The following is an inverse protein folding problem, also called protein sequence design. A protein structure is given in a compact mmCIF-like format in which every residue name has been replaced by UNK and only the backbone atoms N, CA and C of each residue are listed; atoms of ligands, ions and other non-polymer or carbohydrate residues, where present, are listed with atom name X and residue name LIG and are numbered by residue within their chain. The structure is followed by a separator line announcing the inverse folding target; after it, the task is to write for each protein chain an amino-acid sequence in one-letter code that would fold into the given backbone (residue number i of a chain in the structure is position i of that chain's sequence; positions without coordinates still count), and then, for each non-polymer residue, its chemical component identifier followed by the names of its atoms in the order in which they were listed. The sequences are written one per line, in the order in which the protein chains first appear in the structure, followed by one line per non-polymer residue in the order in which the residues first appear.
data_IF_894191297361
#
_entry.id   IF_894191297361
#
_cell.length_a   1.000
_cell.length_b   1.000
_cell.length_c   1.000
_cell.angle_alpha   90.00
_cell.angle_beta   90.00
_cell.angle_gamma   90.00
#
_symmetry.space_group_name_H-M   'P 1'
#
loop_
_entity.id
_entity.type
_entity.pdbx_description
1 polymer ?
#
# COMPACT_ATOMS: atom_id res chain seq x y z
N UNK A 1 22.22 -2.33 9.83
CA UNK A 1 21.33 -2.96 9.20
C UNK A 1 21.12 -4.57 9.36
N UNK A 2 20.46 -5.27 9.89
CA UNK A 2 20.35 -6.52 10.31
C UNK A 2 19.65 -7.50 9.75
N UNK A 3 19.81 -8.59 9.50
CA UNK A 3 19.32 -9.27 7.89
C UNK A 3 19.92 -10.34 7.99
N UNK A 4 18.98 -11.50 7.80
CA UNK A 4 19.12 -12.97 8.37
C UNK A 4 19.66 -13.86 7.23
N UNK A 5 20.39 -14.58 6.88
CA UNK A 5 20.81 -15.38 5.76
C UNK A 5 20.11 -15.39 4.50
N UNK A 6 18.46 -16.02 4.74
CA UNK A 6 17.71 -16.50 4.19
C UNK A 6 17.48 -15.20 3.17
N UNK A 7 17.38 -13.86 3.83
CA UNK A 7 17.23 -12.75 3.18
C UNK A 7 18.00 -12.59 2.63
N UNK A 8 18.99 -12.84 3.06
CA UNK A 8 20.77 -12.40 2.17
C UNK A 8 20.84 -12.67 0.73
N UNK A 9 20.55 -14.38 0.82
CA UNK A 9 20.23 -15.09 -0.50
C UNK A 9 19.19 -14.64 -1.19
N UNK A 10 18.41 -14.54 -0.67
CA UNK A 10 17.20 -13.90 -1.65
C UNK A 10 17.05 -12.72 -2.27
N UNK A 11 18.35 -11.14 -1.67
CA UNK A 11 18.62 -10.53 -2.30
C UNK A 11 19.78 -10.66 -3.12
N UNK A 12 20.31 -11.60 -2.75
CA UNK A 12 21.58 -11.84 -3.94
C UNK A 12 21.21 -12.46 -5.17
N UNK A 13 19.89 -13.22 -5.05
CA UNK A 13 19.34 -13.68 -6.11
C UNK A 13 18.95 -12.98 -7.03
N UNK A 14 18.26 -12.51 -6.50
CA UNK A 14 17.31 -11.18 -6.93
C UNK A 14 18.09 -9.48 -7.80
N UNK A 15 18.99 -9.57 -7.34
CA UNK A 15 20.32 -8.63 -7.51
C UNK A 15 20.63 -9.16 -8.82
N UNK A 16 21.64 -10.87 -8.85
CA UNK A 16 22.13 -11.00 -9.79
C UNK A 16 20.57 -11.57 -10.99
N UNK A 17 19.92 -11.83 -10.76
CA UNK A 17 18.58 -11.83 -11.63
C UNK A 17 18.37 -10.65 -12.49
N UNK A 18 18.32 -9.24 -11.49
CA UNK A 18 18.06 -7.84 -12.53
C UNK A 18 18.91 -7.98 -13.59
N UNK A 19 18.03 -7.01 -14.46
CA UNK A 19 19.07 -6.74 -15.93
C UNK A 19 19.90 -5.87 -15.81
N UNK A 20 20.11 -5.08 -14.82
CA UNK A 20 20.94 -3.87 -15.03
C UNK A 20 22.37 -4.21 -14.31
N UNK A 21 23.27 -3.75 -14.76
CA UNK A 21 24.47 -4.51 -14.68
C UNK A 21 24.90 -3.75 -13.20
N UNK A 22 24.69 -2.72 -12.91
CA UNK A 22 24.91 -2.51 -11.67
C UNK A 22 24.78 -3.16 -10.80
N UNK A 23 23.23 -3.75 -10.62
CA UNK A 23 22.97 -4.55 -9.60
C UNK A 23 23.69 -6.02 -9.96
N UNK A 24 24.03 -6.73 -10.84
CA UNK A 24 24.45 -8.18 -11.09
C UNK A 24 25.75 -7.27 -10.09
N UNK A 25 26.51 -6.56 -10.50
CA UNK A 25 27.81 -5.87 -9.90
C UNK A 25 27.83 -6.37 -8.16
N UNK A 26 26.91 -5.61 -7.72
CA UNK A 26 26.63 -5.31 -6.29
C UNK A 26 26.38 -6.85 -6.08
N UNK A 27 25.83 -7.03 -6.66
CA UNK A 27 25.39 -8.85 -5.99
C UNK A 27 26.58 -9.76 -5.93
N UNK A 28 27.76 -9.23 -6.75
CA UNK A 28 28.99 -9.73 -6.64
C UNK A 28 29.70 -9.53 -5.38
N UNK A 29 30.02 -8.01 -4.89
CA UNK A 29 30.56 -7.76 -4.23
C UNK A 29 29.81 -8.35 -2.89
N UNK A 30 28.70 -8.14 -2.67
CA UNK A 30 28.10 -8.44 -1.57
C UNK A 30 27.94 -9.83 -1.15
N UNK A 31 27.98 -10.60 -2.61
CA UNK A 31 28.31 -12.47 -2.12
C UNK A 31 29.75 -12.41 -1.26
N UNK A 32 30.85 -11.77 -2.41
CA UNK A 32 31.95 -11.98 -1.79
C UNK A 32 32.46 -11.88 -0.47
N UNK A 33 31.56 -10.66 0.14
CA UNK A 33 31.66 -9.73 1.49
C UNK A 33 31.24 -11.14 2.60
N UNK A 34 29.49 -11.35 1.63
CA UNK A 34 29.16 -12.40 3.51
C UNK A 34 29.22 -13.59 2.74
N UNK A 35 29.94 -14.42 2.24
CA UNK A 35 30.36 -15.63 1.98
C UNK A 35 31.39 -15.93 3.11
N UNK A 36 32.81 -15.25 3.43
CA UNK A 36 33.40 -15.32 4.42
C UNK A 36 33.07 -15.45 5.73
N UNK A 37 31.69 -14.53 6.17
CA UNK A 37 31.04 -15.08 7.37
C UNK A 37 30.21 -15.81 7.44
N UNK A 38 29.18 -16.65 6.49
CA UNK A 38 28.38 -17.69 6.91
C UNK A 38 28.31 -18.62 5.53
N UNK A 39 29.19 -19.53 5.06
CA UNK A 39 29.44 -19.68 3.82
C UNK A 39 28.46 -21.43 3.70
N UNK A 40 28.03 -21.37 4.97
CA UNK A 40 27.36 -22.61 4.87
C UNK A 40 25.79 -22.49 4.93
N UNK A 41 25.45 -21.15 5.15
CA UNK A 41 23.98 -20.53 5.42
C UNK A 41 23.52 -19.90 4.18
N UNK A 42 24.60 -19.43 2.85
CA UNK A 42 24.22 -18.98 1.97
C UNK A 42 24.96 -19.68 0.70
N UNK A 43 24.01 -20.73 0.35
CA UNK A 43 24.35 -21.42 -0.78
C UNK A 43 23.47 -21.56 -2.36
N UNK A 44 22.22 -20.88 -2.04
CA UNK A 44 21.66 -20.44 -3.63
C UNK A 44 21.57 -19.19 -3.90
N UNK A 45 22.96 -18.47 -4.85
CA UNK A 45 22.40 -17.40 -4.95
C UNK A 45 22.92 -16.91 -6.22
N UNK A 46 22.80 -17.89 -7.29
CA UNK A 46 22.55 -17.80 -8.30
C UNK A 46 20.94 -17.45 -8.96
N UNK A 47 21.17 -16.54 -10.19
CA UNK A 47 19.29 -16.51 -9.95
C UNK A 47 18.70 -17.86 -11.17
N UNK A 48 17.09 -18.31 -10.71
CA UNK A 48 16.93 -19.45 -11.31
C UNK A 48 16.72 -18.70 -12.37
N UNK A 49 15.77 -19.63 -13.38
CA UNK A 49 14.96 -19.15 -14.44
C UNK A 49 14.11 -18.38 -14.20
N UNK A 50 13.37 -18.89 -13.10
CA UNK A 50 12.06 -18.40 -12.44
C UNK A 50 12.29 -16.59 -12.43
N UNK A 51 13.64 -16.41 -11.48
CA UNK A 51 13.77 -15.36 -10.84
C UNK A 51 14.04 -14.45 -12.52
N UNK A 52 14.66 -14.58 -13.36
CA UNK A 52 15.40 -14.40 -14.31
C UNK A 52 14.38 -13.78 -15.50
N UNK A 53 13.49 -14.79 -16.27
CA UNK A 53 12.88 -14.73 -17.31
C UNK A 53 11.25 -14.82 -16.43
N UNK A 54 10.54 -15.19 -15.41
CA UNK A 54 8.81 -14.87 -15.44
C UNK A 54 8.21 -13.55 -15.88
N UNK A 55 9.23 -12.23 -15.15
CA UNK A 55 8.49 -11.15 -15.43
C UNK A 55 8.85 -10.58 -16.74
N UNK A 56 10.00 -10.87 -17.67
CA UNK A 56 10.04 -10.76 -18.99
C UNK A 56 8.78 -11.53 -19.73
N UNK A 57 8.41 -12.76 -19.69
CA UNK A 57 7.20 -13.39 -20.39
C UNK A 57 6.44 -13.11 -19.64
N UNK A 58 5.27 -12.36 -18.68
CA UNK A 58 4.75 -11.96 -18.35
C UNK A 58 4.32 -10.29 -18.76
N UNK A 59 5.35 -10.04 -18.97
CA UNK A 59 5.20 -8.56 -19.80
C UNK A 59 5.06 -8.91 -21.32
N UNK A 60 5.30 -9.45 -21.71
CA UNK A 60 5.49 -10.05 -23.51
C UNK A 60 3.97 -10.31 -23.38
N UNK A 61 3.57 -11.61 -22.66
CA UNK A 61 1.84 -12.18 -22.80
C UNK A 61 1.10 -11.26 -22.69
N UNK A 62 1.28 -10.35 -21.58
CA UNK A 62 0.53 -9.23 -21.37
C UNK A 62 0.13 -8.47 -22.84
N UNK A 63 1.28 -7.61 -23.23
CA UNK A 63 1.00 -6.96 -24.50
C UNK A 63 0.28 -7.44 -25.35
N UNK A 64 0.64 -9.09 -25.78
CA UNK A 64 -0.33 -9.27 -26.34
C UNK A 64 -1.62 -9.45 -26.06
N UNK A 65 -1.89 -9.78 -24.58
CA UNK A 65 -3.28 -9.56 -24.64
C UNK A 65 -4.15 -8.39 -24.33
N UNK A 66 -3.30 -7.01 -24.39
CA UNK A 66 -4.02 -5.76 -24.51
C UNK A 66 -4.29 -5.71 -25.62
N UNK A 67 -3.16 -5.72 -26.84
CA UNK A 67 -3.62 -5.65 -27.89
C UNK A 67 -4.77 -6.29 -28.69
N UNK A 68 -5.15 -7.58 -28.36
CA UNK A 68 -6.42 -8.04 -28.87
C UNK A 68 -7.44 -7.75 -27.77
N UNK A 69 -7.48 -7.09 -26.53
CA UNK A 69 -8.15 -6.82 -25.70
C UNK A 69 -7.97 -5.40 -24.87
N UNK A 70 -7.97 -4.93 -26.00
CA UNK A 70 -8.11 -3.01 -25.57
C UNK A 70 -8.76 -2.70 -24.11
N UNK A 71 -7.95 -2.34 -23.42
CA UNK A 71 -8.61 -1.83 -21.70
C UNK A 71 -9.51 -1.23 -22.20
N UNK A 72 -11.07 -1.26 -21.74
CA UNK A 72 -12.00 -0.87 -21.52
C UNK A 72 -12.29 0.13 -19.99
N UNK A 73 -10.97 0.75 -20.06
CA UNK A 73 -11.34 1.94 -18.55
C UNK A 73 -12.91 2.31 -19.09
N UNK A 74 -13.71 1.49 -18.22
CA UNK A 74 -15.35 1.46 -18.31
C UNK A 74 -15.70 3.42 -17.60
N UNK A 75 -15.51 4.04 -18.28
CA UNK A 75 -16.18 5.98 -17.99
C UNK A 75 -17.50 5.25 -17.09
N UNK A 76 -17.36 5.15 -15.55
CA UNK A 76 -18.58 5.79 -14.98
C UNK A 76 -19.77 5.21 -15.38
N UNK A 77 -20.09 3.85 -15.82
CA UNK A 77 -20.98 3.07 -16.26
C UNK A 77 -21.88 2.86 -14.76
N UNK A 78 -22.64 3.60 -14.89
CA UNK A 78 -24.05 3.89 -14.06
C UNK A 78 -24.84 2.37 -13.95
N UNK A 79 -24.32 1.89 -13.37
CA UNK A 79 -24.74 0.31 -13.10
C UNK A 79 -24.48 -0.27 -11.70
N UNK A 80 -25.86 -0.51 -10.84
CA UNK A 80 -25.97 -1.21 -9.66
C UNK A 80 -25.35 -1.71 -8.98
N UNK A 81 -25.37 -1.28 -7.46
CA UNK A 81 -25.18 -1.21 -6.23
C UNK A 81 -23.75 -1.42 -5.88
N UNK A 82 -22.72 -1.08 -6.63
CA UNK A 82 -21.20 -1.23 -6.15
C UNK A 82 -20.61 0.15 -6.89
N UNK A 83 -20.69 1.05 -6.47
CA UNK A 83 -20.21 2.52 -7.21
C UNK A 83 -18.46 2.36 -6.68
N UNK A 84 -17.79 2.25 -7.30
CA UNK A 84 -16.14 2.36 -7.19
C UNK A 84 -15.97 3.15 -6.20
N UNK A 85 -15.58 3.29 -4.86
CA UNK A 85 -15.59 4.29 -4.47
C UNK A 85 -13.82 5.21 -4.40
N UNK A 86 -14.10 6.17 -5.23
CA UNK A 86 -12.85 6.75 -5.22
C UNK A 86 -12.60 8.42 -4.93
N UNK A 87 -11.44 8.52 -3.98
CA UNK A 87 -11.19 9.64 -3.72
C UNK A 87 -9.87 10.10 -3.54
N UNK A 88 -9.80 11.27 -4.81
CA UNK A 88 -8.30 11.12 -5.32
C UNK A 88 -7.67 10.96 -6.09
N UNK A 89 -6.22 10.16 -6.22
CA UNK A 89 -5.70 9.01 -6.40
C UNK A 89 -5.76 8.03 -5.91
N UNK A 90 -6.58 7.62 -5.24
CA UNK A 90 -7.14 6.39 -4.10
C UNK A 90 -8.73 5.90 -4.71
N UNK A 91 -8.53 4.63 -5.18
CA UNK A 91 -9.87 3.82 -5.61
C UNK A 91 -10.02 2.32 -4.50
N UNK A 92 -11.13 2.81 -3.74
CA UNK A 92 -11.06 0.89 -3.44
C UNK A 92 -11.51 -0.02 -4.17
N UNK A 93 -11.22 -1.15 -4.69
CA UNK A 93 -11.13 -2.07 -5.45
C UNK A 93 -12.28 -2.94 -4.75
N UNK A 94 -11.88 -3.86 -3.63
CA UNK A 94 -12.12 -4.70 -3.25
C UNK A 94 -12.36 -4.41 -1.44
N UNK A 95 -13.46 -4.73 -0.90
CA UNK A 95 -13.59 -5.03 0.83
C UNK A 95 -14.01 -6.00 1.17
N UNK A 96 -13.33 -6.56 1.84
CA UNK A 96 -13.96 -7.67 3.13
C UNK A 96 -15.81 -7.93 3.34
N UNK A 97 -16.41 -8.90 2.26
CA UNK A 97 -17.86 -8.57 2.51
C UNK A 97 -18.17 -8.78 3.84
N UNK A 98 -19.34 -8.14 4.43
CA UNK A 98 -19.56 -8.03 5.77
C UNK A 98 -18.54 -7.86 6.92
N UNK A 99 -17.60 -7.24 6.56
CA UNK A 99 -16.49 -7.19 7.23
C UNK A 99 -16.49 -6.22 8.70
N UNK A 100 -17.60 -5.70 9.18
CA UNK A 100 -17.64 -5.42 10.66
C UNK A 100 -18.49 -6.35 11.16
N UNK A 101 -19.33 -7.01 10.87
CA UNK A 101 -19.45 -8.43 11.46
C UNK A 101 -18.83 -9.84 11.40
N UNK A 102 -17.56 -9.38 10.52
CA UNK A 102 -16.23 -10.61 10.87
C UNK A 102 -15.09 -10.03 11.67
N UNK A 103 -15.17 -8.87 12.32
CA UNK A 103 -14.62 -8.22 13.27
C UNK A 103 -14.86 -8.51 14.30
N UNK A 104 -16.83 -8.60 14.83
CA UNK A 104 -17.38 -8.40 15.92
C UNK A 104 -17.52 -10.27 16.37
N UNK A 105 -17.51 -10.80 15.06
CA UNK A 105 -17.46 -12.55 15.52
C UNK A 105 -16.21 -13.50 15.83
N UNK A 106 -15.23 -12.39 15.43
CA UNK A 106 -13.81 -12.58 15.63
C UNK A 106 -13.61 -12.21 17.09
N UNK A 107 -13.85 -10.65 17.40
CA UNK A 107 -13.40 -10.71 19.33
C UNK A 107 -14.96 -11.11 20.37
N UNK A 108 -15.90 -11.91 19.40
CA UNK A 108 -17.02 -12.55 20.40
C UNK A 108 -16.28 -14.12 20.47
N UNK A 109 -15.54 -14.48 19.40
CA UNK A 109 -15.22 -15.79 19.53
C UNK A 109 -14.08 -16.03 20.76
N UNK A 110 -12.64 -14.99 20.92
CA UNK A 110 -11.66 -14.80 21.61
C UNK A 110 -12.47 -14.26 22.54
N UNK A 111 -13.28 -13.66 23.02
CA UNK A 111 -14.04 -13.49 24.39
C UNK A 111 -14.98 -14.47 24.76
N UNK A 112 -15.12 -15.99 24.50
CA UNK A 112 -16.48 -16.93 24.72
C UNK A 112 -15.86 -18.48 24.13
N UNK A 113 -16.41 -19.57 24.69
CA UNK A 113 -15.94 -20.83 24.44
C UNK A 113 -16.47 -21.23 22.95
N UNK A 114 -17.63 -20.08 22.31
CA UNK A 114 -18.25 -20.28 21.33
C UNK A 114 -17.71 -20.89 19.83
N UNK A 115 -18.01 -21.28 18.91
CA UNK A 115 -17.00 -21.68 17.94
C UNK A 115 -17.15 -20.90 16.74
N UNK A 116 -16.32 -20.09 15.90
CA UNK A 116 -16.44 -19.00 15.15
C UNK A 116 -18.03 -18.80 14.19
N UNK A 117 -18.30 -19.88 13.76
CA UNK A 117 -19.78 -20.10 12.97
C UNK A 117 -20.92 -19.64 14.18
N UNK A 118 -21.60 -19.91 15.74
CA UNK A 118 -21.62 -19.81 16.72
C UNK A 118 -21.86 -17.90 17.19
N UNK A 119 -20.83 -18.05 16.79
CA UNK A 119 -20.22 -16.23 17.13
C UNK A 119 -20.73 -15.34 15.62
N UNK A 120 -21.17 -16.00 14.62
CA UNK A 120 -21.39 -15.21 13.30
C UNK A 120 -22.62 -15.11 13.04
N UNK A 121 -23.57 -16.36 13.63
CA UNK A 121 -25.14 -16.45 14.21
C UNK A 121 -25.25 -15.61 14.94
N UNK A 122 -24.75 -15.43 16.11
CA UNK A 122 -25.16 -14.57 17.41
C UNK A 122 -25.17 -12.59 16.62
N UNK A 123 -23.55 -12.49 16.08
CA UNK A 123 -23.90 -11.31 15.21
C UNK A 123 -24.72 -11.13 13.89
N UNK A 124 -25.28 -12.12 13.56
CA UNK A 124 -26.22 -12.07 12.61
C UNK A 124 -27.76 -11.41 13.28
N UNK A 125 -28.03 -11.74 14.40
CA UNK A 125 -28.98 -11.32 15.31
C UNK A 125 -28.95 -10.42 16.24
N UNK A 126 -27.56 -9.45 16.63
CA UNK A 126 -27.83 -8.53 16.80
C UNK A 126 -28.04 -6.84 16.14
N UNK A 127 -28.75 -6.51 16.76
CA UNK A 127 -29.40 -4.78 16.22
C UNK A 127 -28.08 -4.60 16.01
N UNK A 128 -28.00 -3.16 15.23
CA UNK A 128 -26.94 -2.30 15.04
C UNK A 128 -26.11 -1.26 16.18
N UNK A 129 -27.60 -1.32 17.60
CA UNK A 129 -26.97 -0.92 18.23
C UNK A 129 -26.08 -1.70 19.24
N UNK A 130 -26.36 -2.94 19.37
CA UNK A 130 -25.38 -3.97 20.24
C UNK A 130 -23.98 -4.06 19.14
N UNK A 131 -24.11 -4.22 17.85
CA UNK A 131 -23.10 -4.16 17.34
C UNK A 131 -22.37 -2.54 17.45
N UNK A 132 -23.06 -1.64 17.30
CA UNK A 132 -22.01 -0.48 18.14
C UNK A 132 -21.58 -0.89 19.34
N UNK A 133 -22.70 -1.30 20.23
CA UNK A 133 -22.15 -0.83 21.07
C UNK A 133 -20.93 -2.11 21.88
N UNK A 134 -20.71 -3.77 21.04
CA UNK A 134 -19.95 -3.91 21.38
C UNK A 134 -18.34 -3.69 20.39
N UNK A 135 -18.15 -2.53 19.91
CA UNK A 135 -17.01 -2.60 18.82
C UNK A 135 -16.54 -1.07 19.70
N UNK A 136 -17.64 -0.63 20.11
CA UNK A 136 -17.13 0.81 21.61
C UNK A 136 -16.38 -0.30 22.57
N UNK A 137 -16.73 -1.28 23.19
CA UNK A 137 -16.09 -1.95 24.47
C UNK A 137 -14.68 -2.19 23.78
N UNK A 138 -14.39 -2.96 22.56
CA UNK A 138 -13.13 -3.23 21.95
C UNK A 138 -12.03 -1.94 22.11
N UNK A 139 -12.79 -0.34 21.84
CA UNK A 139 -11.61 0.30 22.04
C UNK A 139 -12.05 1.51 23.23
N UNK A 140 -12.54 0.96 23.96
CA UNK A 140 -12.80 1.60 25.28
C UNK A 140 -11.44 2.07 25.87
N UNK A 141 -10.45 1.01 25.73
CA UNK A 141 -9.20 1.45 27.20
C UNK A 141 -7.87 1.10 25.81
N UNK A 142 -8.15 1.87 24.55
CA UNK A 142 -7.34 2.17 23.08
C UNK A 142 -6.96 3.71 23.66
N UNK A 143 -5.42 3.69 23.62
CA UNK A 143 -4.60 4.80 23.46
C UNK A 143 -4.24 4.86 22.05
N UNK A 144 -3.81 6.17 21.65
CA UNK A 144 -2.98 7.21 20.79
C UNK A 144 -1.80 6.08 20.15
N UNK A 145 -1.07 5.10 20.92
CA UNK A 145 0.31 4.55 20.88
C UNK A 145 -0.17 2.95 20.65
N UNK A 146 -1.07 2.62 21.20
CA UNK A 146 -1.89 1.64 21.28
C UNK A 146 -2.23 0.86 19.51
N UNK A 147 -2.02 -0.57 19.29
CA UNK A 147 -2.65 -1.14 18.14
C UNK A 147 -3.72 -1.56 18.70
N UNK A 148 -4.47 -1.85 17.69
CA UNK A 148 -6.06 -2.50 17.47
C UNK A 148 -5.78 -3.74 17.68
N UNK A 149 -7.09 -4.42 18.39
CA UNK A 149 -6.55 -6.25 18.65
C UNK A 149 -6.28 -6.47 17.51
N UNK A 150 -6.29 -7.73 17.58
CA UNK A 150 -5.37 -9.00 16.42
C UNK A 150 -6.99 -9.61 15.63
N UNK A 151 -7.89 -9.41 15.63
CA UNK A 151 -9.55 -9.74 15.07
C UNK A 151 -9.47 -8.45 13.96
N UNK A 152 -8.99 -7.41 13.92
CA UNK A 152 -9.14 -6.62 12.97
C UNK A 152 -8.21 -6.93 11.90
N UNK A 153 -7.46 -8.14 12.00
CA UNK A 153 -6.76 -8.47 10.97
C UNK A 153 -7.80 -9.37 10.07
N UNK A 154 -8.95 -9.88 10.43
CA UNK A 154 -9.76 -10.94 9.81
C UNK A 154 -10.29 -10.15 8.52
N UNK A 155 -10.11 -8.63 8.04
CA UNK A 155 -11.00 -7.71 7.19
C UNK A 155 -9.88 -7.01 6.60
N UNK A 156 -9.97 -7.25 5.38
CA UNK A 156 -8.96 -6.59 4.21
C UNK A 156 -9.67 -5.74 3.49
N UNK A 157 -8.84 -4.76 3.04
CA UNK A 157 -9.12 -3.69 2.08
C UNK A 157 -7.99 -4.06 0.63
N UNK A 158 -8.57 -3.71 -0.32
CA UNK A 158 -7.50 -3.83 -1.64
C UNK A 158 -7.94 -2.50 -2.29
N UNK A 159 -6.71 -1.41 -2.53
CA UNK A 159 -6.85 -0.65 -2.87
C UNK A 159 -5.81 -0.63 -4.21
N UNK A 160 -6.69 0.48 -5.50
CA UNK A 160 -5.36 1.32 -6.68
C UNK A 160 -5.33 2.21 -6.07
N UNK A 161 -3.83 2.90 -6.77
CA UNK A 161 -3.19 3.73 -5.61
C UNK A 161 -2.48 4.62 -7.37
N UNK A 162 -2.89 5.93 -7.22
CA UNK A 162 -1.42 6.42 -7.75
C UNK A 162 -0.71 7.53 -7.29
N UNK A 163 0.53 7.20 -7.16
CA UNK A 163 1.18 7.79 -5.86
C UNK A 163 3.10 8.49 -6.40
N UNK A 164 3.25 9.27 -5.84
CA UNK A 164 4.70 9.86 -5.96
C UNK A 164 5.57 8.95 -5.70
N UNK A 165 6.58 8.72 -6.00
CA UNK A 165 7.95 8.14 -5.30
C UNK A 165 8.11 8.48 -3.79
N UNK A 166 8.04 9.52 -3.48
CA UNK A 166 7.80 10.39 -2.55
C UNK A 166 7.27 9.71 -1.03
N UNK A 167 5.67 9.55 -1.62
CA UNK A 167 4.42 8.59 -0.73
C UNK A 167 5.01 7.25 -0.93
N UNK A 168 5.25 6.81 -2.34
CA UNK A 168 5.69 4.99 -2.36
C UNK A 168 6.61 4.86 -1.09
N UNK A 169 8.04 5.83 -1.42
CA UNK A 169 9.06 5.48 -0.26
C UNK A 169 8.89 5.74 1.28
N UNK A 170 7.67 6.13 1.46
CA UNK A 170 6.98 6.04 2.87
C UNK A 170 6.08 4.93 3.12
N UNK A 171 5.40 4.25 1.79
CA UNK A 171 3.82 3.39 2.18
C UNK A 171 4.65 1.97 2.17
N UNK A 172 6.00 1.66 1.55
CA UNK A 172 6.64 0.33 1.54
C UNK A 172 7.21 0.32 2.54
N UNK A 173 6.99 1.00 4.08
CA UNK A 173 7.73 0.61 5.27
C UNK A 173 6.36 -0.26 5.49
N UNK A 174 5.26 0.07 5.79
CA UNK A 174 4.01 -0.80 6.11
C UNK A 174 4.46 -1.98 5.62
N UNK A 175 4.87 -3.20 6.22
CA UNK A 175 5.60 -4.36 5.93
C UNK A 175 4.46 -5.76 5.96
N UNK A 176 3.16 -5.08 7.02
CA UNK A 176 2.25 -6.09 6.87
C UNK A 176 0.86 -6.44 5.69
N UNK A 177 0.91 -4.84 5.07
CA UNK A 177 0.79 -5.04 3.86
C UNK A 177 1.18 -5.72 2.60
N UNK A 178 0.65 -5.78 1.62
CA UNK A 178 0.75 -6.54 0.68
C UNK A 178 0.73 -4.88 -0.81
N UNK A 179 2.24 -4.54 -1.32
CA UNK A 179 2.22 -3.53 -1.95
C UNK A 179 2.78 -3.93 -3.37
N UNK A 180 2.13 -3.77 -4.19
CA UNK A 180 2.99 -4.04 -5.99
C UNK A 180 2.50 -2.91 -6.71
N UNK A 181 3.69 -2.92 -7.43
CA UNK A 181 3.41 -1.71 -8.24
C UNK A 181 3.97 -1.50 -9.57
N UNK A 182 3.38 -0.92 -10.73
CA UNK A 182 3.80 -0.59 -11.84
C UNK A 182 5.03 0.08 -11.82
N UNK A 183 5.92 0.43 -13.17
CA UNK A 183 7.05 1.29 -13.41
C UNK A 183 6.51 2.75 -13.41
N UNK A 184 7.21 3.65 -13.19
CA UNK A 184 7.11 5.05 -13.09
C UNK A 184 6.45 5.04 -14.92
N UNK A 185 5.25 6.12 -14.75
CA UNK A 185 4.81 6.86 -15.77
C UNK A 185 4.67 8.43 -15.74
N UNK A 186 5.72 9.13 -16.60
CA UNK A 186 5.68 10.26 -16.79
C UNK A 186 4.17 10.92 -17.53
N UNK A 187 3.00 9.76 -18.46
CA UNK A 187 1.69 10.27 -18.37
C UNK A 187 1.08 10.43 -17.03
N UNK A 188 1.15 9.61 -15.99
CA UNK A 188 0.42 9.83 -14.84
C UNK A 188 0.78 11.63 -14.48
N UNK A 189 1.41 12.34 -14.72
CA UNK A 189 2.17 13.06 -14.10
C UNK A 189 2.73 13.60 -13.30
N UNK A 190 2.77 14.34 -12.29
CA UNK A 190 3.28 14.85 -11.07
C UNK A 190 2.99 15.52 -9.87
N UNK A 191 3.67 14.89 -8.42
CA UNK A 191 2.68 15.56 -7.45
C UNK A 191 4.18 17.04 -6.77
N UNK A 192 2.82 18.17 -7.56
CA UNK A 192 3.44 19.50 -6.70
C UNK A 192 3.43 19.72 -5.28
N UNK A 193 4.21 19.74 -4.75
CA UNK A 193 4.12 20.25 -3.38
C UNK A 193 3.38 21.87 -3.04
N UNK A 194 2.36 21.46 -2.16
CA UNK A 194 1.70 23.06 -2.22
C UNK A 194 2.41 24.18 -1.36
N UNK A 195 3.40 24.22 -1.15
CA UNK A 195 4.62 25.05 -0.64
C UNK A 195 5.51 25.66 -2.15
N UNK A 196 5.19 24.61 -3.11
CA UNK A 196 5.97 25.51 -4.30
C UNK A 196 5.01 26.54 -5.16
N UNK A 197 3.40 25.54 -4.81
CA UNK A 197 2.92 26.10 -5.63
C UNK A 197 2.48 27.58 -4.95
N UNK A 198 1.99 27.80 -3.90
CA UNK A 198 2.09 28.50 -2.64
C UNK A 198 3.20 30.38 -3.13
N UNK A 199 4.41 29.91 -3.25
CA UNK A 199 5.65 30.79 -3.30
C UNK A 199 5.23 31.03 -5.22
N UNK A 200 4.53 30.58 -5.86
CA UNK A 200 4.29 31.01 -7.23
C UNK A 200 5.45 30.19 -7.98
N UNK A 201 5.78 29.23 -7.68
CA UNK A 201 7.25 28.53 -8.32
C UNK A 201 6.81 27.45 -9.28
N UNK A 202 5.53 27.09 -9.25
CA UNK A 202 4.95 25.64 -10.10
C UNK A 202 5.31 25.98 -11.36
N UNK A 203 5.33 27.26 -12.27
CA UNK A 203 6.40 27.20 -13.80
C UNK A 203 7.69 26.60 -14.11
N UNK A 204 8.39 27.28 -12.54
CA UNK A 204 9.59 26.94 -13.14
C UNK A 204 10.00 25.29 -12.08
N UNK A 205 9.15 25.10 -11.05
CA UNK A 205 9.26 23.48 -11.11
C UNK A 205 8.54 22.44 -12.17
N UNK A 206 7.80 22.85 -13.19
CA UNK A 206 6.90 22.20 -14.50
C UNK A 206 8.37 21.98 -15.56
N UNK A 207 8.87 23.28 -15.47
CA UNK A 207 9.88 23.37 -16.61
C UNK A 207 11.17 22.21 -16.17
N UNK A 208 11.59 22.30 -15.02
CA UNK A 208 12.61 21.16 -14.57
C UNK A 208 11.75 20.18 -14.83
N UNK A 209 10.40 19.79 -14.98
CA UNK A 209 9.66 18.14 -15.01
C UNK A 209 10.05 18.22 -16.12
N UNK A 210 9.39 18.97 -17.37
CA UNK A 210 9.43 18.87 -18.66
C UNK A 210 10.85 18.77 -19.31
N UNK A 211 12.20 19.28 -18.61
CA UNK A 211 13.41 18.49 -18.96
C UNK A 211 13.89 17.46 -18.46
N UNK A 212 13.28 17.23 -17.49
CA UNK A 212 13.75 15.73 -16.94
C UNK A 212 13.01 14.60 -17.78
N UNK A 213 11.54 14.30 -17.90
CA UNK A 213 11.03 14.07 -18.97
C UNK A 213 11.27 13.88 -20.26
N UNK A 214 11.64 15.02 -20.96
CA UNK A 214 12.65 14.56 -22.30
C UNK A 214 14.07 13.96 -21.94
N UNK A 215 14.38 14.15 -21.38
CA UNK A 215 15.99 13.27 -20.59
C UNK A 215 15.55 11.70 -20.70
N UNK A 216 14.48 11.17 -19.57
CA UNK A 216 14.12 10.32 -19.70
C UNK A 216 13.76 9.28 -21.05
N UNK A 217 12.70 10.13 -21.90
CA UNK A 217 12.36 9.83 -23.54
C UNK A 217 13.86 9.13 -24.02
N UNK A 218 14.97 9.87 -24.28
CA UNK A 218 16.04 9.57 -24.86
C UNK A 218 16.70 8.36 -24.16
N UNK A 219 16.83 8.16 -22.79
CA UNK A 219 17.15 7.21 -22.39
C UNK A 219 16.82 6.03 -22.34
N UNK A 220 14.85 6.15 -22.88
CA UNK A 220 14.25 5.12 -22.42
C UNK A 220 14.31 4.15 -23.90
N UNK A 221 14.59 4.98 -24.73
CA UNK A 221 15.33 4.54 -26.42
C UNK A 221 16.49 3.63 -26.34
N UNK A 222 17.18 4.13 -25.43
CA UNK A 222 18.78 3.20 -25.74
C UNK A 222 18.71 2.21 -24.33
N UNK A 223 18.30 2.78 -23.20
CA UNK A 223 18.11 2.05 -22.02
C UNK A 223 17.15 1.85 -20.79
N UNK A 224 15.58 1.23 -21.48
CA UNK A 224 14.63 1.75 -20.33
C UNK A 224 14.58 1.19 -19.27
N UNK A 225 15.41 0.18 -19.46
CA UNK A 225 15.83 -0.19 -17.72
C UNK A 225 16.44 0.69 -16.82
N UNK A 226 17.01 1.62 -17.36
CA UNK A 226 17.90 2.50 -16.24
C UNK A 226 16.95 4.08 -17.05
N UNK A 227 16.07 4.58 -17.61
CA UNK A 227 15.57 4.71 -17.79
C UNK A 227 14.98 5.77 -16.44
N UNK A 228 14.37 5.31 -15.28
CA UNK A 228 13.91 5.87 -14.71
C UNK A 228 14.75 6.23 -13.44
N UNK A 229 16.09 5.95 -13.49
CA UNK A 229 17.36 6.99 -12.34
C UNK A 229 16.82 8.51 -13.13
N UNK A 230 16.51 8.87 -13.69
CA UNK A 230 16.61 10.90 -14.37
C UNK A 230 14.90 10.69 -13.36
N UNK A 231 14.33 10.25 -12.93
CA UNK A 231 12.72 10.55 -12.98
C UNK A 231 12.75 11.26 -11.20
N UNK A 232 12.21 12.35 -11.47
CA UNK A 232 12.28 13.10 -9.92
C UNK A 232 11.29 12.49 -8.88
N UNK A 233 11.26 12.69 -7.99
CA UNK A 233 10.50 11.73 -6.67
C UNK A 233 9.22 12.25 -6.73
N UNK A 234 9.10 13.24 -7.50
CA UNK A 234 7.45 13.76 -7.75
C UNK A 234 6.83 12.99 -8.69
N UNK A 235 7.48 12.51 -9.50
CA UNK A 235 6.62 11.36 -10.70
C UNK A 235 5.94 10.22 -10.05
N UNK A 236 4.62 10.26 -10.56
CA UNK A 236 3.50 8.99 -10.29
C UNK A 236 3.85 7.50 -10.81
N UNK A 237 3.50 6.59 -10.29
CA UNK A 237 3.14 5.32 -10.33
C UNK A 237 1.93 5.01 -9.72
N UNK A 238 1.36 3.73 -10.91
CA UNK A 238 0.34 3.07 -9.94
C UNK A 238 0.63 2.10 -9.00
N UNK A 239 -0.02 1.97 -8.34
CA UNK A 239 0.05 1.00 -6.85
C UNK A 239 -1.13 -0.04 -6.78
N UNK A 240 -1.03 -1.25 -6.09
CA UNK A 240 -1.89 -1.81 -5.35
C UNK A 240 -1.50 -2.17 -3.92
N UNK A 241 -2.34 -1.75 -2.92
CA UNK A 241 -2.62 -1.97 -1.58
C UNK A 241 -3.20 -3.00 -1.40
N UNK A 242 -3.18 -4.11 -0.37
CA UNK A 242 -3.78 -4.65 0.47
C UNK A 242 -3.22 -4.45 1.37
N UNK A 243 -4.18 -4.30 2.10
CA UNK A 243 -4.45 -3.88 3.96
C UNK A 243 -5.24 -4.45 4.69
N UNK A 244 -4.85 -5.32 5.92
CA UNK A 244 -5.74 -5.57 6.97
C UNK A 244 -6.53 -4.49 7.65
N UNK A 245 -7.48 -4.17 8.14
CA UNK A 245 -7.71 -3.16 9.16
C UNK A 245 -7.12 -2.55 10.18
N UNK A 246 -6.69 -3.89 11.19
CA UNK A 246 -5.38 -3.60 11.85
C UNK A 246 -4.10 -3.00 11.63
N UNK A 247 -3.92 -3.26 10.19
CA UNK A 247 -2.55 -2.30 9.79
C UNK A 247 -2.95 -0.82 9.13
N UNK A 248 -4.49 -0.87 8.20
CA UNK A 248 -4.85 0.77 7.79
C UNK A 248 -4.87 1.22 9.40
N UNK A 249 -5.40 0.55 10.63
CA UNK A 249 -5.20 1.48 11.80
C UNK A 249 -3.91 2.13 12.07
N UNK A 250 -2.81 1.05 11.86
CA UNK A 250 -1.43 1.33 12.36
C UNK A 250 -0.44 2.28 11.45
N UNK A 251 -1.30 2.36 9.64
CA UNK A 251 -1.15 3.59 8.80
C UNK A 251 -1.58 4.64 9.17
N UNK A 252 -2.92 5.01 9.85
CA UNK A 252 -3.30 6.15 10.11
C UNK A 252 -2.62 6.75 11.28
N UNK A 253 -2.28 6.01 12.34
CA UNK A 253 -1.35 6.87 13.76
C UNK A 253 -0.04 7.22 13.09
N UNK A 254 -0.07 6.57 12.23
CA UNK A 254 1.87 7.49 11.61
C UNK A 254 1.56 7.82 10.84
N UNK A 255 0.49 8.27 9.91
CA UNK A 255 0.66 8.80 8.53
C UNK A 255 -0.50 9.51 8.12
N UNK A 256 -1.51 9.57 9.00
CA UNK A 256 -2.75 10.72 9.34
C UNK A 256 -2.32 11.68 10.32
N UNK A 257 -1.36 11.79 10.84
CA UNK A 257 -0.82 12.62 11.87
C UNK A 257 -0.28 14.17 10.62
N UNK A 258 -0.80 15.40 11.90
CA UNK A 258 -0.41 16.49 11.49
C UNK A 258 1.41 16.39 10.86
N UNK A 259 2.09 15.67 11.46
CA UNK A 259 3.42 15.75 11.59
C UNK A 259 4.08 14.84 10.39
N UNK A 260 2.97 14.34 9.89
CA UNK A 260 3.76 13.40 8.44
C UNK A 260 3.63 14.27 7.15
N UNK A 261 4.12 13.63 6.55
CA UNK A 261 4.47 14.34 4.89
C UNK A 261 3.50 14.08 4.09
N UNK A 262 3.09 15.42 4.05
CA UNK A 262 1.69 15.75 3.25
C UNK A 262 0.84 15.00 2.57
N UNK A 263 1.80 14.43 1.43
CA UNK A 263 1.69 13.85 0.31
C UNK A 263 0.97 12.21 1.09
N UNK A 264 1.54 11.84 1.72
CA UNK A 264 1.52 10.56 2.48
C UNK A 264 0.18 10.59 3.39
N UNK A 265 0.27 11.69 3.80
CA UNK A 265 -1.21 12.24 4.83
C UNK A 265 -2.60 12.54 4.12
N UNK A 266 -2.26 12.71 2.90
CA UNK A 266 -3.58 13.19 1.80
C UNK A 266 -4.18 11.63 1.42
N UNK A 267 -3.02 10.78 1.01
CA UNK A 267 -3.51 9.31 0.30
C UNK A 267 -4.18 9.03 1.06
N UNK A 268 -3.04 8.58 2.27
CA UNK A 268 -4.14 7.94 4.43
C UNK A 268 -5.29 7.98 4.21
N UNK A 269 -5.72 9.51 4.49
CA UNK A 269 -6.86 10.30 4.43
C UNK A 269 -7.80 9.70 3.39
N UNK A 270 -7.45 9.99 2.57
CA UNK A 270 -8.23 9.45 1.00
C UNK A 270 -8.70 8.01 1.49
N UNK A 271 -7.86 7.17 1.74
CA UNK A 271 -8.19 5.79 2.15
C UNK A 271 -8.88 5.20 3.19
N UNK A 272 -8.70 6.28 4.41
CA UNK A 272 -9.28 6.25 5.75
C UNK A 272 -11.02 6.47 5.39
N UNK A 273 -11.34 7.58 4.57
CA UNK A 273 -12.77 8.03 3.96
C UNK A 273 -13.20 6.30 3.51
N UNK A 274 -12.64 6.18 2.57
CA UNK A 274 -13.08 4.99 1.48
C UNK A 274 -13.58 3.76 2.21
N UNK A 275 -12.80 3.27 3.48
CA UNK A 275 -12.54 2.40 4.52
C UNK A 275 -13.91 2.67 5.20
N UNK A 276 -14.08 3.41 5.61
CA UNK A 276 -15.20 4.49 7.07
C UNK A 276 -16.32 3.68 6.13
N UNK A 277 -16.65 4.38 5.20
CA UNK A 277 -17.63 3.91 4.05
C UNK A 277 -18.20 2.10 4.37
N UNK A 278 -16.87 1.85 3.76
CA UNK A 278 -17.36 0.20 4.40
C UNK A 278 -17.07 -0.43 4.87
N UNK A 279 -16.86 0.02 6.14
CA UNK A 279 -16.51 -0.94 7.37
C UNK A 279 -16.87 -0.10 8.21
N UNK A 280 -17.85 0.83 8.91
CA UNK A 280 -18.37 2.30 9.46
C UNK A 280 -18.14 2.01 10.59
N UNK A 281 -18.02 0.78 11.68
CA UNK A 281 -18.30 0.26 13.19
C UNK A 281 -16.76 0.23 12.75
N UNK A 282 -16.31 -0.74 12.04
CA UNK A 282 -15.01 -1.01 12.53
C UNK A 282 -13.79 0.00 12.27
N UNK A 283 -14.25 1.33 11.71
CA UNK A 283 -13.21 2.13 11.24
C UNK A 283 -13.71 3.40 12.34
N UNK A 284 -14.62 3.35 13.48
CA UNK A 284 -14.79 4.53 14.44
C UNK A 284 -13.73 5.13 14.74
N UNK A 285 -13.03 4.55 14.95
CA UNK A 285 -11.83 5.65 15.71
C UNK A 285 -10.47 5.67 15.16
N UNK A 286 -10.44 5.17 13.46
CA UNK A 286 -9.04 5.30 12.71
C UNK A 286 -8.80 6.90 12.53
N UNK A 287 -7.94 7.27 12.62
CA UNK A 287 -7.56 8.63 12.72
C UNK A 287 -5.82 8.63 13.02
N UNK A 288 -5.35 9.82 12.61
CA UNK A 288 -4.16 10.42 13.02
C UNK A 288 -3.53 10.18 14.78
N UNK A 289 -2.78 10.56 15.64
CA UNK A 289 -2.18 10.04 16.56
C UNK A 289 -3.13 11.95 17.15
N UNK A 290 -2.48 13.26 16.28
CA UNK A 290 -3.16 14.58 16.40
C UNK A 290 -5.03 14.43 16.83
N UNK A 291 -5.22 13.84 16.00
CA UNK A 291 -6.98 13.50 15.89
C UNK A 291 -7.68 12.61 17.30
N UNK A 292 -6.62 11.80 17.43
CA UNK A 292 -7.25 10.71 18.57
C UNK A 292 -8.23 11.35 19.91
N UNK A 293 -7.43 12.03 20.49
CA UNK A 293 -8.15 12.60 21.58
C UNK A 293 -9.76 12.92 21.27
N UNK A 294 -10.14 13.81 20.18
CA UNK A 294 -11.23 14.37 19.82
C UNK A 294 -12.19 13.41 19.32
N UNK A 295 -11.64 12.23 18.65
CA UNK A 295 -12.12 11.30 17.87
C UNK A 295 -13.04 10.25 19.39
N UNK A 296 -12.35 10.00 20.27
CA UNK A 296 -12.14 9.76 21.44
C UNK A 296 -13.87 9.93 21.66
N UNK A 297 -13.34 11.15 22.43
CA UNK A 297 -14.25 12.13 22.83
C UNK A 297 -15.66 11.72 22.23
N UNK A 298 -15.39 12.12 21.09
CA UNK A 298 -16.83 11.95 20.26
C UNK A 298 -17.47 10.69 20.44
N UNK A 299 -17.12 9.71 20.73
CA UNK A 299 -17.11 8.12 20.61
C UNK A 299 -17.63 7.68 21.95
N UNK A 300 -16.64 8.49 23.20
CA UNK A 300 -17.15 7.84 24.53
C UNK A 300 -17.33 9.48 25.07
N UNK A 301 -18.92 9.83 25.08
CA UNK A 301 -19.21 10.96 26.01
C UNK A 301 -19.74 10.85 27.27
#
# INVERSE_FOLDING_TARGET
MTLNARNMELLLRRLAAHPLKESQAFSRQLYERTFEIAPSLIRYTEPTPFDRDTRSALRRAGEALFARYPAREDQEENCGNGKGRQQGGVRLIEAAADADDRILAALLHTSSTLSLEGCRNLVHRMSDAEKTALIKEAFRYLSEHDSVLREFEYADLTFELIISASCYAQLKRHRMATLTVQDYDPALGVTVPSAIAETGMEPSFLEAIAGTEAVYQQIARIAPQAAAYILTNAHRRRAILKVNARELYHMARLRADAHAQWDIRRITGDMLTLARQAMPLTFLLATGKDGFAEAYRALFP
#
